data_IF_787643646615
#
_entry.id   IF_787643646615
#
_cell.length_a   1.000
_cell.length_b   1.000
_cell.length_c   1.000
_cell.angle_alpha   90.00
_cell.angle_beta   90.00
_cell.angle_gamma   90.00
#
_symmetry.space_group_name_H-M   'P 1'
#
loop_
_entity.id
_entity.type
_entity.pdbx_description
1 polymer ?
#
# COMPACT_ATOMS: atom_id res chain seq x y z
N UNK A 1 18.43 13.46 25.84
CA UNK A 1 16.90 13.47 26.00
C UNK A 1 16.33 12.91 24.40
N UNK A 2 15.85 11.74 23.83
CA UNK A 2 15.08 11.32 22.46
C UNK A 2 13.81 12.10 21.96
N UNK A 3 13.51 12.59 21.32
CA UNK A 3 12.65 13.68 21.39
C UNK A 3 11.18 12.79 21.04
N UNK A 4 9.82 13.17 21.54
CA UNK A 4 8.82 12.22 22.60
C UNK A 4 8.73 11.75 20.68
N UNK A 5 7.77 10.59 20.52
CA UNK A 5 7.55 10.15 18.79
C UNK A 5 6.17 10.87 18.59
N UNK A 6 6.65 11.18 17.56
CA UNK A 6 5.36 11.95 16.52
C UNK A 6 4.15 10.86 16.91
N UNK A 7 2.82 11.15 16.87
CA UNK A 7 1.74 10.25 16.71
C UNK A 7 2.04 9.43 15.17
N UNK A 8 2.88 9.72 13.83
CA UNK A 8 2.48 9.11 12.89
C UNK A 8 3.51 7.87 13.66
N UNK A 9 4.59 7.94 14.16
CA UNK A 9 5.88 7.15 14.45
C UNK A 9 4.88 5.78 15.11
N UNK A 10 4.34 6.63 16.16
CA UNK A 10 3.05 5.33 17.01
C UNK A 10 2.59 4.41 16.83
N UNK A 11 1.58 5.24 16.25
CA UNK A 11 0.84 4.34 14.77
C UNK A 11 1.32 3.41 14.21
N UNK A 12 2.58 3.60 13.64
CA UNK A 12 3.68 2.74 12.70
C UNK A 12 4.55 2.16 13.40
N UNK A 13 4.70 1.98 14.67
CA UNK A 13 5.39 1.18 15.56
C UNK A 13 4.12 0.12 15.97
N UNK A 14 2.66 0.29 15.88
CA UNK A 14 1.99 -0.56 16.07
C UNK A 14 1.67 -1.81 15.06
N UNK A 15 2.17 -0.98 13.74
CA UNK A 15 2.24 -2.19 12.20
C UNK A 15 3.71 -2.25 12.07
N UNK A 16 4.33 -2.16 13.14
CA UNK A 16 5.78 -2.85 13.33
C UNK A 16 6.53 -2.38 11.80
N UNK A 17 6.07 -1.27 11.26
CA UNK A 17 6.99 -0.74 10.13
C UNK A 17 7.85 0.64 10.67
N UNK A 18 8.76 0.92 10.46
CA UNK A 18 9.79 1.81 10.83
C UNK A 18 10.10 2.91 9.67
N UNK A 19 10.18 4.52 9.99
CA UNK A 19 10.53 5.42 9.21
C UNK A 19 12.12 5.41 9.43
N UNK A 20 12.69 5.78 8.65
CA UNK A 20 14.20 5.76 8.48
C UNK A 20 14.52 7.19 7.85
N UNK A 21 15.73 7.67 7.97
CA UNK A 21 16.27 9.05 7.26
C UNK A 21 16.83 8.39 5.86
N UNK A 22 16.75 9.28 4.39
CA UNK A 22 16.65 8.23 2.98
C UNK A 22 18.39 7.70 3.51
N UNK A 23 19.19 9.19 3.96
CA UNK A 23 20.80 8.14 4.26
C UNK A 23 21.34 6.79 4.78
N UNK A 24 19.93 6.44 5.12
CA UNK A 24 20.57 4.86 5.76
C UNK A 24 19.66 4.13 4.83
N UNK A 25 20.44 2.90 4.67
CA UNK A 25 19.76 1.66 3.75
C UNK A 25 18.49 1.21 4.60
N UNK A 26 17.46 1.21 4.10
CA UNK A 26 16.21 0.70 4.62
C UNK A 26 16.33 -0.99 4.72
N UNK A 27 16.24 -1.84 5.88
CA UNK A 27 15.92 -3.23 6.06
C UNK A 27 14.12 -3.38 5.88
N UNK A 28 14.10 -4.73 5.96
CA UNK A 28 12.61 -5.21 6.06
C UNK A 28 11.80 -4.27 7.17
N UNK A 29 10.77 -4.11 6.12
CA UNK A 29 9.44 -3.54 7.04
C UNK A 29 9.71 -1.96 7.73
N UNK A 30 11.06 -1.61 6.91
CA UNK A 30 11.20 -0.01 6.77
C UNK A 30 11.12 0.81 5.65
N UNK A 31 10.37 2.05 5.89
CA UNK A 31 10.35 2.82 5.04
C UNK A 31 10.85 4.41 5.24
N UNK A 32 11.21 5.17 3.96
CA UNK A 32 11.57 6.48 3.77
C UNK A 32 10.62 7.01 3.29
N UNK A 33 9.28 6.32 3.17
CA UNK A 33 7.71 7.24 2.86
C UNK A 33 7.32 8.18 4.10
N UNK A 34 8.01 9.23 4.89
CA UNK A 34 7.19 9.79 5.82
C UNK A 34 6.39 10.74 5.07
N UNK A 35 7.08 11.33 3.72
CA UNK A 35 5.98 12.81 3.48
C UNK A 35 4.85 12.10 3.12
N UNK A 36 4.90 11.10 2.49
CA UNK A 36 3.49 10.21 1.47
C UNK A 36 2.52 9.67 3.03
N UNK A 37 3.29 9.12 3.80
CA UNK A 37 2.27 8.49 4.81
C UNK A 37 1.62 9.80 5.59
N UNK A 38 2.66 11.21 6.47
CA UNK A 38 2.04 11.94 6.30
C UNK A 38 0.77 13.03 5.45
N UNK A 39 0.79 12.91 4.24
CA UNK A 39 0.10 13.59 3.81
C UNK A 39 -1.42 12.69 3.33
N UNK A 40 -1.06 11.14 3.08
CA UNK A 40 -2.44 10.56 3.24
C UNK A 40 -2.77 10.45 4.40
N UNK A 41 -2.60 10.33 5.77
CA UNK A 41 -3.13 10.60 7.06
C UNK A 41 -3.65 11.85 7.42
N UNK A 42 -3.07 12.84 6.85
CA UNK A 42 -3.90 14.24 6.84
C UNK A 42 -5.27 14.24 6.57
N UNK A 43 -4.81 13.91 5.20
CA UNK A 43 -6.14 13.85 4.18
C UNK A 43 -7.42 12.93 4.40
N UNK A 44 -7.14 11.71 4.44
CA UNK A 44 -8.01 10.51 4.75
C UNK A 44 -8.00 10.18 6.50
N UNK A 45 -7.15 10.33 7.01
CA UNK A 45 -7.58 9.77 8.56
C UNK A 45 -6.39 8.52 8.78
N UNK A 46 -6.30 8.59 10.15
CA UNK A 46 -5.38 7.51 10.66
C UNK A 46 -5.53 5.91 10.14
N UNK A 47 -7.38 5.69 10.55
CA UNK A 47 -7.85 4.60 9.32
C UNK A 47 -7.53 3.89 8.07
N UNK A 48 -7.92 4.97 7.31
CA UNK A 48 -7.43 4.94 6.14
C UNK A 48 -5.85 4.28 5.66
N UNK A 49 -4.76 5.34 6.34
CA UNK A 49 -3.22 4.85 6.42
C UNK A 49 -3.15 3.31 7.08
N UNK A 50 -3.80 3.21 8.10
CA UNK A 50 -3.79 1.67 8.77
C UNK A 50 -3.99 0.59 8.12
N UNK A 51 -5.34 1.05 6.65
CA UNK A 51 -5.68 -0.16 5.99
C UNK A 51 -4.63 -0.08 4.77
N UNK A 52 -4.62 0.80 4.16
CA UNK A 52 -3.43 0.71 3.14
C UNK A 52 -2.02 0.15 3.41
N UNK A 53 -1.72 0.37 4.31
CA UNK A 53 0.01 -0.20 5.24
C UNK A 53 -0.54 -1.60 5.28
N UNK A 54 -1.75 -2.12 5.57
CA UNK A 54 -2.23 -3.70 5.95
C UNK A 54 -2.45 -4.13 4.28
N UNK A 55 -2.89 -3.53 3.76
CA UNK A 55 -2.74 -4.38 2.10
C UNK A 55 -1.48 -4.67 1.52
N UNK A 56 0.14 -4.15 2.25
CA UNK A 56 1.34 -4.41 2.10
C UNK A 56 1.41 -5.06 2.90
N UNK A 57 1.31 -5.43 3.72
CA UNK A 57 2.36 -6.26 5.37
C UNK A 57 1.78 -7.23 4.97
N UNK A 58 0.12 -7.82 5.46
CA UNK A 58 -0.29 -8.75 5.65
C UNK A 58 0.18 -9.92 4.26
N UNK A 59 0.30 -9.26 2.93
CA UNK A 59 0.58 -10.30 2.05
C UNK A 59 2.22 -10.28 1.98
N UNK A 60 2.51 -11.84 2.16
CA UNK A 60 3.34 -12.92 2.40
C UNK A 60 4.16 -12.42 1.76
N UNK A 61 4.73 -12.08 0.47
CA UNK A 61 5.49 -11.59 -0.25
C UNK A 61 6.05 -10.22 -0.34
N UNK A 62 5.31 -9.29 0.08
CA UNK A 62 5.27 -7.40 -0.22
C UNK A 62 5.91 -6.71 1.26
N UNK A 63 6.04 -7.34 2.27
CA UNK A 63 6.57 -6.56 3.21
C UNK A 63 7.57 -5.87 3.00
N UNK A 64 8.20 -5.79 1.91
CA UNK A 64 9.43 -4.30 2.16
C UNK A 64 8.80 -3.88 0.67
N UNK A 65 7.82 -3.74 0.28
CA UNK A 65 6.47 -2.69 -0.71
C UNK A 65 6.40 -1.26 0.14
N UNK A 66 7.36 -1.28 1.09
CA UNK A 66 6.71 0.12 1.89
C UNK A 66 7.56 1.05 1.21
N UNK A 67 7.00 1.64 -0.10
CA UNK A 67 7.84 2.45 -0.83
C UNK A 67 6.70 3.73 -1.16
N UNK A 68 6.82 4.64 -1.49
CA UNK A 68 6.27 5.94 -1.38
C UNK A 68 4.90 6.01 -2.72
N UNK A 69 5.82 5.26 -3.98
CA UNK A 69 4.60 5.38 -5.39
C UNK A 69 3.65 3.86 -4.86
N UNK A 70 4.25 2.67 -4.29
CA UNK A 70 3.25 1.62 -4.11
C UNK A 70 1.90 2.35 -2.55
N UNK A 71 2.51 2.77 -1.65
CA UNK A 71 1.34 3.01 -0.63
C UNK A 71 0.59 4.21 -1.67
N UNK A 72 1.09 5.57 -2.13
CA UNK A 72 0.28 6.43 -2.72
C UNK A 72 -0.70 5.97 -3.72
N UNK A 73 -0.41 4.72 -4.66
CA UNK A 73 -1.23 4.12 -5.86
C UNK A 73 -2.31 3.16 -4.99
N UNK A 74 -1.85 2.44 -3.98
CA UNK A 74 -3.16 1.50 -3.02
C UNK A 74 -3.80 2.78 -2.51
N UNK A 75 -3.11 3.66 -2.05
CA UNK A 75 -4.41 5.08 -1.52
C UNK A 75 -5.14 5.21 -2.23
N UNK A 76 -4.74 5.33 -3.56
CA UNK A 76 -5.46 6.10 -4.70
C UNK A 76 -6.83 5.22 -4.78
N UNK A 77 -6.24 3.93 -5.04
CA UNK A 77 -7.58 2.74 -5.52
C UNK A 77 -8.24 2.78 -4.12
N UNK A 78 -7.97 2.49 -3.22
CA UNK A 78 -8.72 2.61 -2.01
C UNK A 78 -9.78 4.03 -1.98
N UNK A 79 -9.43 5.27 -2.53
CA UNK A 79 -10.22 6.07 -2.43
C UNK A 79 -11.56 6.53 -3.69
N UNK A 80 -10.66 5.77 -4.86
CA UNK A 80 -11.39 5.62 -5.81
C UNK A 80 -12.38 4.19 -5.77
N UNK A 81 -12.39 3.36 -5.41
CA UNK A 81 -13.39 2.17 -5.08
C UNK A 81 -13.64 1.89 -3.52
N UNK A 82 -14.23 2.45 -2.90
CA UNK A 82 -14.91 2.45 -1.64
C UNK A 82 -15.66 1.68 -1.27
N UNK A 83 -16.40 0.89 -2.57
CA UNK A 83 -17.10 -0.24 -2.43
C UNK A 83 -16.37 -1.69 -2.12
N UNK A 84 -15.42 -1.87 -2.76
CA UNK A 84 -14.03 -2.87 -2.76
C UNK A 84 -13.58 -2.21 -0.71
N UNK A 85 -12.99 -0.65 -0.68
CA UNK A 85 -12.90 -0.91 0.56
C UNK A 85 -13.12 -0.59 1.87
N UNK A 86 -14.73 -0.75 1.96
CA UNK A 86 -15.69 -0.46 2.76
C UNK A 86 -16.70 -1.62 3.04
N UNK A 87 -17.26 -2.08 1.75
CA UNK A 87 -17.98 -3.60 1.63
C UNK A 87 -17.11 -4.97 1.82
N UNK A 88 -16.26 -4.79 0.95
CA UNK A 88 -15.57 -6.43 0.86
C UNK A 88 -13.91 -6.15 1.56
N UNK A 89 -13.42 -5.31 2.52
CA UNK A 89 -12.47 -4.79 3.14
C UNK A 89 -11.79 -6.45 3.06
N UNK A 90 -12.49 -7.58 3.30
CA UNK A 90 -11.76 -8.99 3.25
C UNK A 90 -11.25 -9.78 2.49
N UNK A 91 -12.04 -9.30 1.18
CA UNK A 91 -11.42 -9.78 -0.57
C UNK A 91 -10.73 -9.00 -0.50
N UNK A 92 -10.85 -7.94 -0.09
CA UNK A 92 -9.67 -6.90 -0.72
C UNK A 92 -7.98 -7.32 -0.22
N UNK A 93 -8.42 -7.89 1.27
CA UNK A 93 -6.68 -8.28 1.64
C UNK A 93 -6.53 -9.53 1.08
N UNK A 94 -7.23 -10.20 0.73
CA UNK A 94 -6.94 -11.62 0.34
C UNK A 94 -6.35 -11.80 -0.93
N UNK A 95 -7.30 -10.94 -1.53
CA UNK A 95 -6.70 -10.14 -2.87
C UNK A 95 -5.21 -9.84 -3.22
N UNK A 96 -4.90 -8.88 -2.04
CA UNK A 96 -3.60 -8.63 -1.83
C UNK A 96 -2.71 -9.63 -1.70
N UNK A 97 -2.56 -10.35 -1.12
CA UNK A 97 -2.11 -11.47 -0.88
C UNK A 97 -1.64 -12.07 -2.25
N UNK A 98 -2.12 -12.08 -3.28
CA UNK A 98 -2.00 -13.26 -4.34
C UNK A 98 -1.24 -12.08 -5.59
N UNK A 99 -0.95 -10.59 -5.09
CA UNK A 99 -0.52 -9.48 -5.95
C UNK A 99 0.73 -9.18 -5.60
N UNK A 100 1.86 -9.38 -6.81
CA UNK A 100 3.17 -9.42 -6.30
C UNK A 100 3.64 -7.88 -6.35
N UNK A 101 3.32 -7.09 -5.46
CA UNK A 101 3.14 -5.47 -5.62
C UNK A 101 5.16 -4.96 -6.13
N UNK A 102 6.07 -5.98 -5.53
CA UNK A 102 7.48 -6.03 -6.02
C UNK A 102 7.57 -5.95 -7.35
N UNK A 103 7.49 -7.09 -7.90
CA UNK A 103 7.70 -7.00 -10.03
C UNK A 103 6.62 -5.97 -10.64
N UNK A 104 5.41 -5.65 -9.88
CA UNK A 104 4.37 -4.56 -10.67
C UNK A 104 5.49 -3.05 -10.79
N UNK A 105 5.87 -3.16 -9.43
CA UNK A 105 6.72 -1.76 -8.97
C UNK A 105 7.70 -1.60 -10.37
N UNK A 106 8.50 -2.72 -10.27
CA UNK A 106 9.77 -3.00 -11.21
C UNK A 106 9.07 -2.63 -12.33
N UNK A 107 8.39 -3.27 -13.20
CA UNK A 107 7.36 -3.15 -14.18
C UNK A 107 7.26 -1.38 -14.68
N UNK A 108 6.44 -0.51 -13.57
CA UNK A 108 6.71 0.50 -13.35
C UNK A 108 7.32 1.20 -13.48
N UNK A 109 8.42 1.39 -13.16
CA UNK A 109 9.95 1.73 -13.12
C UNK A 109 10.37 1.75 -14.28
N UNK A 110 10.50 0.32 -14.91
CA UNK A 110 10.94 0.21 -16.45
C UNK A 110 10.76 1.62 -17.52
N UNK A 111 9.16 1.84 -17.06
CA UNK A 111 7.96 2.35 -18.15
C UNK A 111 8.65 3.91 -18.20
N UNK A 112 9.79 4.43 -17.13
CA UNK A 112 10.23 5.53 -17.17
C UNK A 112 10.29 6.22 -18.50
N UNK A 113 10.23 7.70 -18.97
CA UNK A 113 9.78 8.92 -18.04
C UNK A 113 8.53 8.86 -17.51
N UNK A 114 7.31 7.82 -17.56
CA UNK A 114 5.84 7.46 -16.90
C UNK A 114 6.23 7.79 -15.64
N UNK A 115 4.88 8.66 -15.10
CA UNK A 115 4.79 8.70 -13.66
C UNK A 115 4.65 7.04 -13.08
N UNK A 116 5.68 6.96 -12.35
CA UNK A 116 5.80 5.33 -11.47
C UNK A 116 4.49 5.15 -10.56
N UNK A 117 4.20 6.19 -9.98
CA UNK A 117 2.76 5.41 -9.06
C UNK A 117 1.45 6.31 -9.95
N UNK A 118 1.35 6.51 -11.36
CA UNK A 118 -0.02 6.52 -11.89
C UNK A 118 0.38 5.10 -12.14
N UNK A 119 1.27 4.52 -13.29
CA UNK A 119 1.18 3.33 -13.90
C UNK A 119 0.96 2.13 -12.45
N UNK A 120 1.78 2.39 -11.26
CA UNK A 120 1.61 1.13 -11.20
C UNK A 120 0.63 0.94 -9.93
N UNK A 121 -0.36 2.29 -9.90
CA UNK A 121 -1.58 2.56 -9.94
C UNK A 121 -2.78 1.43 -10.66
N UNK A 122 -2.47 1.77 -12.05
CA UNK A 122 -3.17 0.83 -13.04
C UNK A 122 -2.83 -0.63 -13.42
N UNK A 123 -1.47 -1.01 -13.15
CA UNK A 123 -1.05 -2.38 -12.68
C UNK A 123 -1.97 -3.27 -11.30
N UNK A 124 -1.91 -2.43 -10.27
CA UNK A 124 -2.70 -2.83 -9.11
C UNK A 124 -4.34 -2.82 -9.51
N UNK A 125 -4.95 -2.13 -9.93
CA UNK A 125 -6.50 -2.32 -9.90
C UNK A 125 -6.47 -2.73 -11.20
N UNK A 126 -6.25 -3.08 -12.24
CA UNK A 126 -6.24 -4.08 -13.39
C UNK A 126 -6.21 -5.83 -12.73
N UNK A 127 -5.48 -5.94 -11.64
CA UNK A 127 -5.47 -7.43 -10.94
C UNK A 127 -6.11 -7.15 -9.94
N UNK A 128 -6.92 -6.54 -9.33
CA UNK A 128 -7.64 -6.09 -8.30
C UNK A 128 -9.35 -6.18 -9.07
N UNK A 129 -9.45 -5.42 -10.24
CA UNK A 129 -10.83 -5.68 -10.69
C UNK A 129 -10.83 -7.20 -11.26
N UNK A 130 -10.00 -7.99 -11.52
CA UNK A 130 -9.96 -9.22 -12.15
C UNK A 130 -10.77 -9.79 -10.86
N UNK A 131 -9.73 -10.17 -10.11
CA UNK A 131 -10.10 -10.69 -8.63
C UNK A 131 -11.43 -10.36 -8.22
N UNK A 132 -12.13 -8.85 -7.78
CA UNK A 132 -13.01 -8.70 -6.90
C UNK A 132 -14.22 -8.71 -7.80
N UNK A 133 -13.91 -8.62 -9.52
CA UNK A 133 -15.45 -8.12 -10.27
C UNK A 133 -15.03 -8.80 -11.39
N UNK A 134 -14.64 -9.89 -11.32
CA UNK A 134 -15.17 -10.79 -12.84
C UNK A 134 -15.99 -12.07 -12.48
N UNK A 135 -16.65 -12.44 -13.04
CA UNK A 135 -17.69 -13.32 -12.22
C UNK A 135 -17.61 -14.79 -12.14
N UNK A 136 -16.07 -15.08 -13.03
CA UNK A 136 -16.13 -16.40 -13.10
C UNK A 136 -15.57 -16.59 -11.27
N UNK A 137 -14.73 -16.06 -10.73
CA UNK A 137 -14.44 -16.25 -9.13
C UNK A 137 -16.07 -16.16 -8.40
N UNK A 138 -16.82 -16.06 -8.28
CA UNK A 138 -17.83 -15.73 -7.54
C UNK A 138 -18.99 -16.86 -7.59
N UNK A 139 -18.27 -18.15 -8.60
CA UNK A 139 -19.27 -19.54 -8.34
C UNK A 139 -18.35 -20.36 -7.67
N UNK A 140 -17.34 -19.94 -7.21
CA UNK A 140 -16.48 -21.24 -6.35
C UNK A 140 -17.30 -20.69 -4.77
N UNK A 141 -18.28 -20.99 -4.33
CA UNK A 141 -18.87 -21.62 -3.05
C UNK A 141 -20.00 -22.58 -2.83
#
# INVERSE_FOLDING_TARGET
>A
MSRPKGKLDTLLDGLGIKLVPVYRRRAAAQSHARGTMHEIRNQYGDGHLIFVLRCIKQTGNNRDELWSETIGAISDILVQRQDWAMERAGDLLTAFDTIPLGPLRGEAVKLRPWPVRATLRTLIYKRLEAILDEPEHRLAV
#
